data_IF_459133432400
#
_entry.id   IF_459133432400
#
_cell.length_a   1.000
_cell.length_b   1.000
_cell.length_c   1.000
_cell.angle_alpha   90.00
_cell.angle_beta   90.00
_cell.angle_gamma   90.00
#
_symmetry.space_group_name_H-M   'P 1'
#
loop_
_entity.id
_entity.type
_entity.pdbx_description
1 polymer ?
#
# COMPACT_ATOMS: atom_id res chain seq x y z
N UNK A 1 -8.85 12.75 0.23
CA UNK A 1 -9.23 11.80 -0.97
C UNK A 1 -7.88 11.44 -2.02
N UNK A 2 -7.14 10.54 -2.24
CA UNK A 2 -6.23 10.07 -3.19
C UNK A 2 -6.83 10.56 -5.04
N UNK A 3 -6.39 11.89 -5.28
CA UNK A 3 -7.18 11.96 -6.60
C UNK A 3 -7.39 11.11 -8.08
N UNK A 4 -6.08 10.55 -7.89
CA UNK A 4 -5.61 9.83 -9.06
C UNK A 4 -6.27 7.95 -8.82
N UNK A 5 -6.59 7.73 -7.40
CA UNK A 5 -7.40 6.22 -7.33
C UNK A 5 -8.89 6.53 -8.14
N UNK A 6 -9.39 7.13 -8.21
CA UNK A 6 -10.54 7.38 -9.58
C UNK A 6 -10.41 7.10 -10.65
N UNK A 7 -8.78 7.40 -11.13
CA UNK A 7 -9.30 7.28 -12.89
C UNK A 7 -8.63 5.20 -12.54
N UNK A 8 -7.38 5.13 -11.51
CA UNK A 8 -7.18 3.47 -12.17
C UNK A 8 -8.51 2.69 -11.87
N UNK A 9 -9.33 3.09 -10.77
CA UNK A 9 -10.40 2.67 -10.31
C UNK A 9 -11.46 1.87 -11.47
N UNK A 10 -11.47 3.02 -12.21
CA UNK A 10 -12.72 2.87 -13.31
C UNK A 10 -11.46 2.35 -14.94
N UNK A 11 -10.70 1.54 -13.87
CA UNK A 11 -10.10 0.74 -15.84
C UNK A 11 -8.93 0.03 -14.83
N UNK A 12 -9.78 -0.57 -13.68
CA UNK A 12 -8.42 -1.49 -13.41
C UNK A 12 -8.27 -2.85 -14.07
N UNK A 13 -9.05 -3.16 -14.86
CA UNK A 13 -8.73 -4.43 -15.92
C UNK A 13 -8.06 -3.80 -17.27
N UNK A 14 -8.04 -2.88 -17.71
CA UNK A 14 -7.22 -2.34 -18.61
C UNK A 14 -5.80 -1.91 -19.29
N UNK A 15 -5.92 -0.82 -17.81
CA UNK A 15 -4.75 -0.21 -17.95
C UNK A 15 -4.10 0.43 -17.21
N UNK A 16 -3.62 0.06 -16.12
CA UNK A 16 -2.68 0.06 -14.78
C UNK A 16 -3.33 -0.68 -13.40
N UNK A 17 -2.86 -0.70 -12.49
CA UNK A 17 -2.71 -1.41 -11.50
C UNK A 17 -2.68 -0.50 -10.09
N UNK A 18 -3.02 -0.79 -8.78
CA UNK A 18 -2.95 -0.19 -7.77
C UNK A 18 -2.08 -0.93 -6.93
N UNK A 19 -0.52 -0.58 -6.44
CA UNK A 19 0.19 -1.75 -5.71
C UNK A 19 0.31 -0.78 -4.41
N UNK A 20 0.44 -1.75 -3.63
CA UNK A 20 0.56 -1.21 -2.21
C UNK A 20 2.07 -2.05 -1.35
N UNK A 21 2.76 -1.38 -0.64
CA UNK A 21 4.02 -1.83 0.03
C UNK A 21 4.12 -0.64 1.12
N UNK A 22 4.72 -1.37 2.10
CA UNK A 22 5.01 -0.31 3.22
C UNK A 22 6.73 -0.93 3.58
N UNK A 23 7.22 0.09 5.02
CA UNK A 23 8.54 -0.27 5.36
C UNK A 23 9.36 -0.75 4.69
N UNK A 24 9.99 -0.13 3.44
CA UNK A 24 10.83 -0.35 2.83
C UNK A 24 12.58 -0.01 3.10
N UNK A 25 12.33 0.96 4.21
CA UNK A 25 13.89 1.24 5.09
C UNK A 25 14.91 0.94 4.35
N UNK A 26 15.41 1.80 3.52
CA UNK A 26 15.99 2.08 2.28
C UNK A 26 17.05 2.94 3.06
N UNK A 27 18.80 2.33 2.76
CA UNK A 27 19.79 2.40 3.24
C UNK A 27 19.39 2.98 5.10
N UNK A 28 18.13 2.19 5.65
CA UNK A 28 18.25 2.06 7.13
C UNK A 28 18.93 1.18 7.38
N UNK A 29 20.43 1.24 8.43
CA UNK A 29 20.81 0.72 9.31
C UNK A 29 20.56 -0.12 10.39
N UNK A 30 19.02 -0.03 10.70
CA UNK A 30 18.19 -0.68 11.73
C UNK A 30 18.06 -1.89 11.17
N UNK A 31 17.33 -2.08 9.59
CA UNK A 31 17.34 -3.13 8.98
C UNK A 31 17.50 -4.45 9.13
N UNK A 32 18.64 -4.75 10.09
CA UNK A 32 18.96 -6.59 10.03
C UNK A 32 17.87 -6.44 11.77
N UNK A 33 17.99 -5.32 12.55
CA UNK A 33 17.16 -5.63 13.82
C UNK A 33 15.46 -6.02 13.60
N UNK A 34 15.29 -5.31 12.58
CA UNK A 34 14.03 -5.48 11.83
C UNK A 34 13.65 -6.36 10.98
N UNK A 35 14.43 -7.27 11.03
CA UNK A 35 14.39 -8.96 10.06
C UNK A 35 14.59 -8.58 8.71
N UNK A 36 14.76 -7.87 8.31
CA UNK A 36 15.23 -7.75 6.65
C UNK A 36 16.35 -8.90 6.38
N UNK A 37 15.87 -9.53 5.19
CA UNK A 37 17.06 -10.78 4.73
C UNK A 37 17.51 -10.72 3.99
N UNK A 38 17.47 -9.74 2.78
CA UNK A 38 17.60 -9.46 1.64
C UNK A 38 18.44 -7.56 1.39
N UNK A 39 18.99 -7.34 0.21
CA UNK A 39 19.53 -5.85 0.25
C UNK A 39 18.63 -5.21 -0.42
N UNK A 40 18.59 -3.78 -0.70
CA UNK A 40 17.63 -2.79 -0.91
C UNK A 40 17.75 -3.37 -2.24
N UNK A 41 18.82 -3.60 -3.39
CA UNK A 41 18.90 -3.86 -4.78
C UNK A 41 17.87 -5.13 -5.05
N UNK A 42 17.57 -5.81 -4.14
CA UNK A 42 16.76 -6.71 -4.60
C UNK A 42 15.68 -6.71 -4.26
N UNK A 43 15.10 -5.82 -2.72
CA UNK A 43 13.80 -5.36 -2.58
C UNK A 43 13.32 -4.58 -3.49
N UNK A 44 14.17 -3.59 -4.11
CA UNK A 44 13.94 -2.95 -5.23
C UNK A 44 13.16 -3.29 -6.58
N UNK A 45 14.30 -4.61 -7.10
CA UNK A 45 14.16 -5.02 -8.18
C UNK A 45 12.32 -6.31 -8.17
N UNK A 46 12.25 -7.05 -6.99
CA UNK A 46 10.79 -7.16 -6.63
C UNK A 46 9.60 -6.54 -6.72
N UNK A 47 9.85 -4.69 -6.63
CA UNK A 47 8.35 -4.23 -6.17
C UNK A 47 8.60 -3.52 -8.18
N UNK A 48 9.85 -3.37 -8.68
CA UNK A 48 9.99 -2.72 -10.53
C UNK A 48 9.93 -4.12 -11.00
N UNK A 49 10.01 -5.45 -10.64
CA UNK A 49 8.96 -6.44 -11.55
C UNK A 49 7.63 -6.53 -11.80
N UNK A 50 6.30 -5.99 -10.60
CA UNK A 50 5.76 -5.91 -10.33
C UNK A 50 4.93 -4.42 -10.51
N UNK A 51 5.47 -3.58 -10.59
CA UNK A 51 5.36 -1.84 -10.49
C UNK A 51 5.61 -1.33 -11.60
N UNK A 52 4.76 -1.14 -12.96
CA UNK A 52 5.43 0.11 -13.65
C UNK A 52 5.00 0.97 -14.58
N UNK A 53 4.82 1.35 -15.38
CA UNK A 53 4.38 3.23 -15.85
C UNK A 53 3.45 3.59 -15.81
N UNK A 54 1.93 2.60 -16.03
CA UNK A 54 0.93 2.40 -16.15
C UNK A 54 0.05 2.24 -14.67
N UNK A 55 0.86 2.26 -13.69
CA UNK A 55 1.03 1.74 -12.44
C UNK A 55 0.68 3.08 -11.30
N UNK A 56 0.08 2.59 -10.35
CA UNK A 56 0.39 3.69 -9.20
C UNK A 56 0.91 2.72 -7.55
N UNK A 57 2.07 3.36 -7.30
CA UNK A 57 2.34 2.62 -6.56
C UNK A 57 1.74 3.52 -4.69
N UNK A 58 1.54 2.81 -4.18
CA UNK A 58 1.14 3.59 -2.84
C UNK A 58 2.40 2.88 -1.22
N UNK A 59 2.56 3.73 -1.23
CA UNK A 59 3.63 3.91 -0.15
C UNK A 59 2.95 3.81 1.59
N UNK A 60 2.83 3.29 2.39
CA UNK A 60 2.22 3.29 3.86
C UNK A 60 2.77 3.72 4.71
N UNK A 61 4.44 4.46 4.58
CA UNK A 61 5.46 4.94 4.80
C UNK A 61 6.70 4.21 5.51
N UNK A 62 7.76 4.97 6.16
CA UNK A 62 9.14 4.27 6.46
C UNK A 62 9.93 3.95 5.18
N UNK A 63 10.03 5.04 4.94
CA UNK A 63 10.54 4.87 3.33
C UNK A 63 11.74 4.75 3.31
N UNK A 64 12.71 5.34 4.22
CA UNK A 64 14.15 5.60 4.13
C UNK A 64 14.52 5.93 3.31
N UNK A 65 16.02 6.01 2.82
CA UNK A 65 16.22 7.04 1.36
C UNK A 65 15.20 6.76 0.30
N UNK A 66 14.55 7.96 -0.09
CA UNK A 66 13.56 8.04 -1.40
C UNK A 66 14.32 7.58 -2.46
N UNK A 67 15.17 8.10 -2.62
CA UNK A 67 16.18 8.01 -4.00
C UNK A 67 16.14 6.63 -4.68
N UNK A 68 15.75 5.29 -3.86
CA UNK A 68 15.75 4.57 -4.34
C UNK A 68 14.53 4.44 -5.81
N UNK A 69 13.82 5.27 -5.21
CA UNK A 69 11.64 5.02 -5.84
C UNK A 69 12.24 6.00 -7.02
N UNK A 70 13.17 6.78 -7.70
CA UNK A 70 13.21 7.38 -8.86
C UNK A 70 13.54 6.22 -10.03
N UNK A 71 13.69 5.22 -9.20
CA UNK A 71 14.13 3.76 -10.61
C UNK A 71 13.01 3.26 -10.95
N UNK A 72 11.52 3.88 -9.97
CA UNK A 72 10.10 2.81 -10.03
C UNK A 72 9.80 4.31 -10.93
N UNK A 73 8.97 4.04 -11.99
CA UNK A 73 8.52 4.71 -13.09
C UNK A 73 6.72 4.76 -12.92
N UNK A 74 5.96 4.42 -11.84
CA UNK A 74 4.83 4.42 -11.48
C UNK A 74 4.54 5.69 -10.58
N UNK A 75 3.10 6.30 -11.03
CA UNK A 75 2.66 7.48 -10.10
C UNK A 75 2.93 6.97 -8.80
N UNK A 76 3.89 7.66 -7.87
CA UNK A 76 3.50 7.05 -6.60
C UNK A 76 2.75 7.82 -5.45
N UNK A 77 2.49 7.90 -4.72
CA UNK A 77 1.92 8.33 -3.30
C UNK A 77 2.43 7.43 -2.18
N UNK A 78 2.39 8.75 -1.29
CA UNK A 78 3.09 8.54 0.28
C UNK A 78 1.75 8.67 0.97
N UNK A 79 1.82 7.76 2.25
CA UNK A 79 1.38 8.17 3.14
C UNK A 79 2.54 7.94 4.65
N UNK A 80 2.60 9.04 4.81
CA UNK A 80 3.82 8.95 6.03
C UNK A 80 3.64 7.99 7.16
N UNK A 81 5.28 7.13 7.59
CA UNK A 81 4.87 6.78 8.71
C UNK A 81 5.86 7.58 9.62
N UNK A 82 6.35 6.81 10.75
CA UNK A 82 6.76 7.90 12.44
C UNK A 82 8.37 8.02 12.15
N UNK A 83 8.60 6.97 10.56
CA UNK A 83 10.07 7.25 10.68
C UNK A 83 10.39 8.21 9.42
N UNK A 84 9.48 8.61 8.38
CA UNK A 84 9.94 9.84 8.00
C UNK A 84 9.44 11.22 8.34
N UNK A 85 10.88 12.10 7.98
CA UNK A 85 10.69 12.84 8.87
C UNK A 85 9.94 13.98 8.66
N UNK A 86 10.41 14.86 6.95
CA UNK A 86 8.85 16.08 6.86
C UNK A 86 8.42 15.47 5.54
N UNK A 87 7.45 16.24 5.22
CA UNK A 87 6.83 15.35 3.55
C UNK A 87 7.50 16.32 2.29
N UNK A 88 8.52 18.21 2.60
CA UNK A 88 9.53 17.99 2.21
C UNK A 88 10.49 17.15 1.66
N UNK A 89 10.87 16.68 2.06
CA UNK A 89 12.29 15.59 2.02
C UNK A 89 11.53 14.88 0.74
N UNK A 90 10.51 14.45 0.59
CA UNK A 90 9.74 13.13 -0.23
C UNK A 90 9.39 13.79 -1.25
N UNK A 91 8.92 15.21 -1.23
CA UNK A 91 8.06 16.04 -2.99
C UNK A 91 8.91 15.83 -3.94
N UNK A 92 10.84 15.28 -4.26
CA UNK A 92 10.98 15.15 -5.60
C UNK A 92 10.39 13.77 -5.99
N UNK A 93 10.17 12.81 -5.26
CA UNK A 93 10.22 11.32 -5.32
C UNK A 93 8.78 11.08 -5.66
N UNK A 94 7.52 11.43 -4.76
CA UNK A 94 6.43 11.37 -4.94
C UNK A 94 5.15 11.84 -5.47
N UNK A 95 4.33 11.86 -6.43
CA UNK A 95 3.02 12.61 -6.97
C UNK A 95 2.25 13.14 -5.95
N UNK A 96 2.00 12.75 -4.81
CA UNK A 96 1.19 12.81 -4.10
C UNK A 96 1.52 12.30 -2.27
N UNK A 97 1.66 13.13 -1.52
CA UNK A 97 2.23 12.75 -0.11
C UNK A 97 1.12 13.21 1.27
N UNK A 98 0.20 12.42 1.87
CA UNK A 98 -0.34 12.42 2.88
C UNK A 98 0.22 12.65 4.64
N UNK A 99 0.38 13.36 5.06
CA UNK A 99 0.88 13.37 6.18
C UNK A 99 0.21 12.41 8.03
N UNK A 100 -1.21 11.48 7.14
CA UNK A 100 -1.70 10.59 8.18
C UNK A 100 -3.07 9.92 7.01
N UNK A 101 -3.78 9.07 8.03
CA UNK A 101 -4.49 8.33 7.62
C UNK A 101 -5.42 8.97 6.32
N UNK A 102 -5.64 8.06 5.33
CA UNK A 102 -6.20 8.37 4.24
C UNK A 102 -7.55 7.54 3.75
N UNK A 103 -8.78 7.43 3.66
CA UNK A 103 -9.78 6.66 3.24
C UNK A 103 -9.91 6.42 1.52
N UNK A 104 -9.09 5.76 1.24
CA UNK A 104 -9.58 5.38 -0.44
C UNK A 104 -10.99 4.81 -1.52
N UNK A 105 -11.43 4.56 -0.39
CA UNK A 105 -13.31 4.15 -0.39
C UNK A 105 -13.94 4.03 0.46
N UNK A 106 -15.21 3.88 0.88
CA UNK A 106 -15.69 4.28 2.11
C UNK A 106 -15.59 2.95 3.26
N UNK A 107 -14.86 2.23 2.62
CA UNK A 107 -14.07 1.07 3.96
C UNK A 107 -13.37 0.36 3.81
N UNK A 108 -12.01 1.29 2.86
CA UNK A 108 -10.65 0.84 2.85
C UNK A 108 -9.90 2.54 3.75
N UNK A 109 -9.59 1.92 4.80
CA UNK A 109 -8.34 2.96 5.41
C UNK A 109 -7.22 2.37 5.22
N UNK A 110 -6.11 3.58 4.77
CA UNK A 110 -4.78 3.04 4.74
C UNK A 110 -4.00 4.04 5.83
N UNK A 111 -3.22 3.49 6.30
CA UNK A 111 -1.74 3.90 7.23
C UNK A 111 -0.62 3.76 7.40
N UNK A 112 0.09 4.31 8.16
CA UNK A 112 1.76 3.46 8.08
C UNK A 112 1.00 2.52 9.76
N UNK A 113 0.51 3.12 10.68
CA UNK A 113 0.62 2.35 11.95
C UNK A 113 -0.92 1.57 11.74
N UNK A 114 -1.11 0.52 12.76
CA UNK A 114 -2.45 -0.42 12.76
C UNK A 114 -3.68 0.26 13.37
N UNK A 115 -4.39 0.59 12.71
CA UNK A 115 -5.88 1.55 13.80
C UNK A 115 -6.35 0.40 13.71
N UNK A 116 -6.96 0.26 15.13
CA UNK A 116 -8.11 -0.70 15.66
C UNK A 116 -9.40 0.12 15.86
N UNK A 117 -10.31 -0.57 14.22
CA UNK A 117 -11.42 -0.33 14.32
C UNK A 117 -12.39 -1.57 14.43
N UNK A 118 -13.90 -1.01 14.93
CA UNK A 118 -14.77 -1.93 14.58
C UNK A 118 -15.18 -2.47 13.45
N UNK A 119 -15.25 -3.40 13.04
CA UNK A 119 -15.06 -4.47 11.97
C UNK A 119 -15.69 -3.72 10.81
N UNK A 120 -16.08 -2.37 10.54
CA UNK A 120 -17.20 -1.56 9.25
C UNK A 120 -15.74 -1.81 8.51
N UNK A 121 -14.36 -1.33 8.67
CA UNK A 121 -13.50 -0.70 7.33
C UNK A 121 -12.47 -2.25 7.48
N UNK A 122 -11.75 -1.82 6.14
CA UNK A 122 -10.61 -2.77 6.08
C UNK A 122 -9.01 -1.58 6.44
N UNK A 123 -8.61 -1.85 7.21
CA UNK A 123 -7.08 -1.05 7.49
C UNK A 123 -6.13 -1.89 6.99
N UNK A 124 -5.56 -1.27 6.07
CA UNK A 124 -4.38 -1.48 4.83
C UNK A 124 -3.69 -0.68 6.02
N UNK A 125 -1.84 -1.38 6.72
CA UNK A 125 -1.04 -0.74 7.15
C UNK A 125 0.46 -1.28 6.99
N UNK A 126 1.28 -0.90 7.32
CA UNK A 126 3.09 -1.30 7.63
C UNK A 126 3.16 -1.41 9.06
N UNK A 127 4.35 -1.06 9.73
CA UNK A 127 4.73 -0.39 11.09
C UNK A 127 5.07 -1.51 11.81
N UNK A 128 4.55 -2.83 11.54
CA UNK A 128 4.70 -4.24 12.89
C UNK A 128 5.49 -4.95 11.74
N UNK A 129 6.60 -5.50 12.15
CA UNK A 129 7.53 -5.71 11.73
C UNK A 129 7.84 -7.30 12.14
N UNK A 130 6.62 -7.65 13.49
CA UNK A 130 6.78 -8.84 13.77
C UNK A 130 5.89 -9.66 13.26
N UNK A 131 7.03 -10.61 11.87
CA UNK A 131 5.63 -11.74 10.66
C UNK A 131 5.29 -12.85 11.59
N UNK A 132 6.01 -12.95 13.20
CA UNK A 132 5.26 -14.06 14.18
C UNK A 132 3.96 -13.81 14.49
N UNK A 133 3.08 -12.64 14.23
CA UNK A 133 1.60 -12.44 14.78
C UNK A 133 0.87 -12.86 13.13
N UNK A 134 1.83 -12.74 12.17
CA UNK A 134 0.98 -13.35 11.35
C UNK A 134 1.06 -13.91 10.27
N UNK A 135 2.11 -14.90 10.93
CA UNK A 135 1.95 -16.40 10.33
C UNK A 135 1.11 -17.26 9.87
N UNK A 136 -0.26 -17.46 10.46
CA UNK A 136 -1.44 -18.08 10.10
C UNK A 136 -2.33 -17.03 8.76
N UNK A 137 -1.53 -15.89 8.37
CA UNK A 137 -2.16 -15.23 7.20
C UNK A 137 -1.60 -16.50 6.05
N UNK A 138 -2.59 -16.38 5.71
CA UNK A 138 -2.95 -17.13 3.97
C UNK A 138 -2.04 -15.82 3.02
N UNK A 139 -1.74 -16.44 2.03
CA UNK A 139 -0.44 -15.78 1.43
C UNK A 139 -1.81 -14.85 -0.16
N UNK A 140 -2.79 -14.78 0.80
CA UNK A 140 -4.04 -13.82 -0.43
C UNK A 140 -4.96 -13.28 0.11
N UNK A 141 -4.94 -13.00 1.64
CA UNK A 141 -5.64 -12.31 2.45
C UNK A 141 -5.36 -11.74 3.94
N UNK A 142 -6.16 -11.39 4.11
CA UNK A 142 -6.82 -10.63 5.35
C UNK A 142 -6.98 -11.73 6.36
N UNK A 143 -6.48 -12.16 7.65
CA UNK A 143 -6.78 -13.05 9.01
C UNK A 143 -8.34 -13.36 8.94
N UNK A 144 -8.66 -14.42 9.02
CA UNK A 144 -10.07 -14.69 9.42
C UNK A 144 -10.76 -14.21 10.42
N UNK A 145 -11.70 -13.55 9.78
CA UNK A 145 -12.53 -12.19 11.14
C UNK A 145 -11.40 -10.95 11.31
N UNK A 146 -10.61 -10.43 10.56
CA UNK A 146 -9.70 -9.54 10.59
C UNK A 146 -10.28 -8.49 9.33
N UNK A 147 -10.30 -7.45 9.57
CA UNK A 147 -10.65 -6.01 8.64
C UNK A 147 -8.53 -6.00 8.73
N UNK A 148 -8.08 -6.52 8.56
CA UNK A 148 -6.52 -5.72 9.27
C UNK A 148 -5.79 -6.49 8.06
N UNK A 149 -4.76 -5.55 7.20
CA UNK A 149 -3.46 -6.08 6.59
C UNK A 149 -2.64 -5.57 6.74
N UNK A 150 -1.41 -5.97 7.05
CA UNK A 150 -0.55 -5.63 7.30
C UNK A 150 0.53 -6.13 6.03
N UNK A 151 1.11 -4.52 5.34
CA UNK A 151 1.95 -4.92 4.53
C UNK A 151 3.65 -4.47 4.18
N UNK A 152 3.86 -4.62 5.93
CA UNK A 152 5.33 -4.38 6.07
C UNK A 152 6.28 -5.41 5.31
N UNK A 153 7.56 -4.41 4.63
CA UNK A 153 8.06 -5.37 3.73
C UNK A 153 8.61 -6.80 3.90
N UNK A 154 9.11 -7.09 5.02
CA UNK A 154 9.58 -7.83 5.51
C UNK A 154 8.50 -9.12 5.98
N UNK A 155 7.18 -8.83 6.37
CA UNK A 155 6.18 -9.62 6.61
C UNK A 155 5.70 -10.33 5.66
N UNK A 156 5.58 -9.23 4.21
CA UNK A 156 4.98 -9.39 3.02
C UNK A 156 6.23 -10.17 2.29
N UNK A 157 7.08 -10.78 2.39
CA UNK A 157 8.07 -11.28 1.79
C UNK A 157 8.44 -10.24 0.47
N UNK A 158 8.77 -9.00 0.69
CA UNK A 158 8.97 -7.80 -0.35
C UNK A 158 7.94 -7.86 -1.06
N UNK A 159 7.06 -7.96 -1.11
CA UNK A 159 6.20 -8.56 -2.62
C UNK A 159 5.41 -7.27 -2.01
N UNK A 160 5.22 -6.31 -3.07
CA UNK A 160 3.81 -5.44 -3.95
C UNK A 160 2.55 -5.91 -3.54
N UNK A 161 1.76 -5.40 -3.00
CA UNK A 161 0.06 -5.96 -3.06
C UNK A 161 -0.64 -5.53 -3.96
N UNK A 162 -1.36 -6.20 -4.92
CA UNK A 162 -1.97 -5.66 -5.84
C UNK A 162 -3.63 -5.62 -5.33
N UNK A 163 -3.79 -4.59 -5.30
CA UNK A 163 -4.88 -3.97 -4.57
C UNK A 163 -6.39 -4.13 -5.44
N UNK A 164 -6.56 -4.27 -6.61
CA UNK A 164 -6.99 -4.39 -7.51
C UNK A 164 -7.44 -6.34 -7.59
N UNK A 165 -6.93 -7.32 -7.35
CA UNK A 165 -6.73 -8.56 -7.65
C UNK A 165 -7.13 -8.82 -6.00
N UNK A 166 -7.02 -8.30 -4.66
CA UNK A 166 -7.18 -8.42 -3.59
C UNK A 166 -8.63 -8.20 -3.57
N UNK A 167 -9.54 -6.90 -4.30
CA UNK A 167 -11.28 -6.84 -4.22
C UNK A 167 -11.28 -7.67 -5.73
N UNK A 168 -10.93 -8.33 -6.22
CA UNK A 168 -11.58 -9.29 -7.12
C UNK A 168 -11.68 -10.58 -6.70
N UNK A 169 -11.00 -11.03 -5.71
CA UNK A 169 -10.68 -12.09 -4.98
C UNK A 169 -11.66 -12.13 -3.84
N UNK A 170 -12.33 -11.35 -3.80
CA UNK A 170 -13.18 -11.36 -2.53
C UNK A 170 -12.78 -10.69 -1.41
N UNK A 171 -11.38 -10.77 -1.46
CA UNK A 171 -10.49 -10.41 0.16
C UNK A 171 -10.66 -9.19 0.67
N UNK A 172 -11.15 -8.57 0.09
CA UNK A 172 -11.91 -6.89 0.28
C UNK A 172 -13.20 -7.09 0.17
N UNK A 173 -13.82 -7.96 0.82
CA UNK A 173 -15.77 -8.08 0.40
C UNK A 173 -16.51 -6.63 0.68
N UNK A 174 -17.40 -6.23 0.13
CA UNK A 174 -18.52 -5.56 -0.04
C UNK A 174 -17.79 -3.96 -0.75
N UNK A 175 -16.71 -4.07 -1.04
CA UNK A 175 -15.85 -2.48 -1.69
C UNK A 175 -16.52 -2.24 -2.75
N UNK A 176 -16.36 -3.57 -3.96
CA UNK A 176 -17.51 -3.51 -5.25
C UNK A 176 -19.23 -2.99 -5.34
N UNK A 177 -19.55 -3.19 -4.19
CA UNK A 177 -21.07 -2.89 -3.87
C UNK A 177 -20.99 -1.04 -3.90
N UNK A 178 -20.57 -0.92 -3.04
CA UNK A 178 -20.17 1.23 -2.87
C UNK A 178 -19.28 1.53 -4.20
N UNK A 179 -18.32 0.83 -4.41
CA UNK A 179 -17.54 1.25 -5.53
C UNK A 179 -18.48 1.60 -6.75
N UNK A 180 -19.05 0.54 -7.66
CA UNK A 180 -20.30 0.30 -8.40
C UNK A 180 -21.65 1.46 -8.28
N UNK A 181 -22.19 1.64 -7.28
CA UNK A 181 -22.64 2.72 -6.98
C UNK A 181 -22.81 3.92 -6.93
N UNK A 182 -21.10 4.59 -6.52
CA UNK A 182 -20.34 5.90 -6.77
C UNK A 182 -20.40 6.21 -7.67
N UNK A 183 -19.47 5.28 -8.95
CA UNK A 183 -19.08 5.04 -9.88
C UNK A 183 -20.10 5.93 -10.91
N UNK A 184 -21.43 4.58 -10.65
CA UNK A 184 -22.69 4.46 -11.71
C UNK A 184 -23.23 5.88 -11.41
N UNK A 185 -23.82 6.20 -10.64
CA UNK A 185 -23.95 7.80 -9.92
C UNK A 185 -23.49 8.69 -10.47
N UNK A 186 -21.92 8.84 -10.69
CA UNK A 186 -21.04 9.85 -10.73
C UNK A 186 -21.08 9.94 -12.56
N UNK A 187 -21.78 8.93 -13.53
CA UNK A 187 -21.83 8.53 -14.90
C UNK A 187 -23.67 9.19 -15.98
N UNK A 188 -24.21 9.29 -14.35
CA UNK A 188 -25.38 9.61 -14.45
C UNK A 188 -25.58 10.59 -14.91
N UNK A 189 -24.75 11.53 -14.59
CA UNK A 189 -24.61 13.44 -14.47
C UNK A 189 -23.92 13.64 -15.33
#
# INVERSE_FOLDING_TARGET
MIKTLYKPFQRWSEKGSVYLISDTHFDDSDRPFMGYNISEKEQLYLIKENCHKNDTLIHLGDVGNPKWLEQIKAYKVLVMGNHDETATQFKPYFDEIYTGPVFIAEKILLSHEPIINGSAWYNIHGHDHDASKYKEWKVDGFAEGWNDLNLASNVVDYKVYNLGKGIKHGLISNVDGVHRLTIDKARTK
#
